data_IF_484696632868
#
_entry.id   IF_484696632868
#
_cell.length_a   1.000
_cell.length_b   1.000
_cell.length_c   1.000
_cell.angle_alpha   90.00
_cell.angle_beta   90.00
_cell.angle_gamma   90.00
#
_symmetry.space_group_name_H-M   'P 1'
#
loop_
_entity.id
_entity.type
_entity.pdbx_description
1 polymer ?
#
# COMPACT_ATOMS: atom_id res chain seq x y z
N UNK A 1 3.61 -13.59 3.70
CA UNK A 1 4.23 -14.88 3.34
C UNK A 1 4.76 -15.54 3.66
N UNK A 2 5.42 -15.95 4.86
CA UNK A 2 6.17 -16.33 5.99
C UNK A 2 4.54 -17.11 6.66
N UNK A 3 3.33 -16.44 7.24
CA UNK A 3 2.29 -17.17 7.53
C UNK A 3 1.63 -18.02 6.69
N UNK A 4 1.86 -18.10 5.45
CA UNK A 4 1.26 -18.65 4.60
C UNK A 4 1.81 -19.66 4.14
N UNK A 5 2.94 -19.70 4.22
CA UNK A 5 4.14 -20.82 4.37
C UNK A 5 3.66 -21.60 5.31
N UNK A 6 3.79 -21.18 6.31
CA UNK A 6 3.66 -22.28 7.50
C UNK A 6 1.88 -22.61 7.68
N UNK A 7 1.06 -22.06 6.50
CA UNK A 7 -0.22 -22.71 6.88
C UNK A 7 -0.32 -23.43 5.08
N UNK A 8 0.58 -23.47 4.72
CA UNK A 8 0.70 -24.17 3.37
C UNK A 8 -0.13 -24.01 1.87
N UNK A 9 -0.12 -22.51 2.26
CA UNK A 9 -0.62 -21.50 1.08
C UNK A 9 0.08 -21.25 0.26
N UNK A 10 1.17 -21.18 0.28
CA UNK A 10 2.29 -20.98 -0.40
C UNK A 10 3.64 -21.62 -0.70
N UNK A 11 4.01 -22.24 -1.51
CA UNK A 11 5.24 -23.15 -1.55
C UNK A 11 6.55 -22.49 -2.01
N UNK A 12 7.59 -22.95 -1.26
CA UNK A 12 8.88 -22.28 -1.15
C UNK A 12 9.34 -21.47 -2.76
N UNK A 13 8.97 -22.41 -3.95
CA UNK A 13 9.21 -22.07 -5.47
C UNK A 13 7.83 -21.24 -5.78
N UNK A 14 7.04 -20.85 -4.80
CA UNK A 14 6.26 -19.98 -5.22
C UNK A 14 6.41 -18.40 -4.71
N UNK A 15 7.40 -18.01 -3.89
CA UNK A 15 7.41 -17.16 -3.59
C UNK A 15 7.98 -16.28 -4.24
N UNK A 16 8.98 -16.68 -4.81
CA UNK A 16 10.03 -15.71 -5.61
C UNK A 16 9.08 -15.04 -7.01
N UNK A 17 8.33 -15.71 -7.34
CA UNK A 17 7.73 -15.57 -8.41
C UNK A 17 6.81 -14.41 -7.92
N UNK A 18 5.76 -14.95 -6.93
CA UNK A 18 4.83 -13.83 -6.20
C UNK A 18 5.42 -12.65 -5.54
N UNK A 19 6.61 -12.49 -5.37
CA UNK A 19 7.14 -11.46 -5.22
C UNK A 19 7.50 -10.70 -5.83
N UNK A 20 8.15 -11.03 -7.09
CA UNK A 20 8.77 -10.37 -8.46
C UNK A 20 7.60 -9.93 -9.12
N UNK A 21 6.30 -10.56 -9.26
CA UNK A 21 5.06 -9.91 -9.45
C UNK A 21 4.36 -8.74 -9.24
N UNK A 22 4.47 -8.56 -7.61
CA UNK A 22 4.26 -7.77 -6.88
C UNK A 22 5.09 -6.52 -6.87
N UNK A 23 6.30 -6.81 -6.93
CA UNK A 23 7.54 -5.62 -7.08
C UNK A 23 7.36 -4.71 -8.41
N UNK A 24 6.66 -4.65 -8.93
CA UNK A 24 6.70 -3.91 -9.89
C UNK A 24 5.55 -2.28 -10.07
N UNK A 25 5.41 -1.43 -10.51
CA UNK A 25 4.91 -0.58 -10.78
C UNK A 25 4.37 0.04 -12.14
N UNK A 26 5.12 -1.08 -13.26
CA UNK A 26 5.02 -0.51 -14.78
C UNK A 26 3.39 -0.84 -15.08
N UNK A 27 2.62 -1.62 -14.77
CA UNK A 27 1.54 -1.55 -14.50
C UNK A 27 0.53 -0.67 -14.46
N UNK A 28 0.73 -0.13 -13.27
CA UNK A 28 0.09 1.18 -12.19
C UNK A 28 0.63 2.09 -13.72
N UNK A 29 1.51 2.35 -13.91
CA UNK A 29 2.08 3.73 -14.98
C UNK A 29 1.64 3.15 -15.95
N UNK A 30 1.47 2.28 -16.76
CA UNK A 30 0.50 2.20 -17.95
C UNK A 30 -0.78 2.62 -17.91
N UNK A 31 -1.17 2.38 -16.96
CA UNK A 31 -2.70 1.77 -16.61
C UNK A 31 -2.85 3.86 -16.41
N UNK A 32 -2.55 4.60 -15.88
CA UNK A 32 -2.00 5.93 -15.45
C UNK A 32 -2.25 6.55 -17.00
N UNK A 33 -0.84 6.53 -17.38
CA UNK A 33 -0.42 6.71 -18.79
C UNK A 33 -1.59 6.65 -19.57
N UNK A 34 -2.34 5.61 -19.61
CA UNK A 34 -3.38 5.38 -20.84
C UNK A 34 -4.75 6.46 -20.45
N UNK A 35 -4.89 6.32 -19.15
CA UNK A 35 -6.01 7.06 -18.56
C UNK A 35 -5.64 8.62 -18.60
N UNK A 36 -4.65 9.17 -18.74
CA UNK A 36 -4.47 10.44 -18.82
C UNK A 36 -4.13 10.96 -20.37
N UNK A 37 -4.05 10.07 -21.33
CA UNK A 37 -4.00 10.11 -22.52
C UNK A 37 -5.68 10.24 -23.53
N UNK A 38 -6.57 9.70 -22.56
CA UNK A 38 -7.77 9.47 -23.03
C UNK A 38 -9.09 10.04 -21.94
N UNK A 39 -8.21 11.09 -21.53
CA UNK A 39 -9.26 12.21 -20.67
C UNK A 39 -10.07 12.95 -22.00
N UNK A 40 -11.48 12.68 -21.70
CA UNK A 40 -12.30 13.73 -22.18
C UNK A 40 -11.81 15.02 -21.52
N UNK A 41 -12.18 16.31 -22.75
CA UNK A 41 -12.35 17.64 -22.26
C UNK A 41 -12.44 17.98 -20.77
N UNK A 42 -11.55 18.44 -19.81
CA UNK A 42 -12.02 18.43 -18.54
C UNK A 42 -13.09 18.97 -18.25
N UNK A 43 -14.16 18.40 -17.55
CA UNK A 43 -15.38 18.73 -17.28
C UNK A 43 -15.46 19.98 -16.52
N UNK A 44 -15.97 20.94 -17.15
CA UNK A 44 -15.94 22.96 -17.03
C UNK A 44 -16.29 22.56 -15.61
N UNK A 45 -16.47 22.22 -14.61
CA UNK A 45 -16.89 22.43 -13.39
C UNK A 45 -15.54 21.93 -12.16
N UNK A 46 -14.53 21.29 -13.04
CA UNK A 46 -13.55 20.74 -11.53
C UNK A 46 -12.50 21.58 -11.72
N UNK A 47 -12.16 22.03 -10.29
CA UNK A 47 -10.88 22.82 -10.06
C UNK A 47 -9.50 22.91 -11.37
N UNK A 48 -9.30 24.12 -11.97
CA UNK A 48 -8.44 23.88 -13.18
C UNK A 48 -6.90 23.31 -12.83
N UNK A 49 -7.29 23.35 -11.28
CA UNK A 49 -5.42 23.05 -10.95
C UNK A 49 -5.62 21.37 -10.80
N UNK A 50 -6.40 20.68 -10.74
CA UNK A 50 -7.06 18.97 -10.74
C UNK A 50 -5.98 17.94 -11.92
N UNK A 51 -5.41 17.51 -11.84
CA UNK A 51 -4.90 16.64 -12.74
C UNK A 51 -4.95 15.23 -12.89
N UNK A 52 -6.01 14.70 -13.85
CA UNK A 52 -6.47 13.24 -13.22
C UNK A 52 -5.57 12.34 -14.15
N UNK A 53 -5.57 11.02 -14.02
CA UNK A 53 -6.12 10.86 -13.01
C UNK A 53 -5.94 10.78 -11.56
N UNK A 54 -6.22 10.73 -10.79
CA UNK A 54 -5.36 11.03 -9.34
C UNK A 54 -4.86 9.86 -8.69
N UNK A 55 -3.29 10.22 -8.36
CA UNK A 55 -2.60 9.63 -7.69
C UNK A 55 -2.41 9.87 -6.07
N UNK A 56 -2.58 8.86 -5.78
CA UNK A 56 -2.76 8.78 -4.04
C UNK A 56 -1.56 8.27 -3.50
N UNK A 57 -0.21 9.02 -2.45
CA UNK A 57 0.92 8.31 -2.19
C UNK A 57 0.40 7.96 -0.72
N UNK A 58 0.81 6.52 -0.41
CA UNK A 58 0.79 6.40 0.75
C UNK A 58 0.92 6.86 2.19
N UNK A 59 2.19 7.22 1.71
CA UNK A 59 2.83 8.35 3.15
C UNK A 59 2.24 9.68 3.01
N UNK A 60 1.47 9.83 1.94
CA UNK A 60 1.28 12.07 2.14
C UNK A 60 -0.23 10.99 2.73
N UNK A 61 -1.12 10.20 2.55
CA UNK A 61 -2.37 9.65 3.28
C UNK A 61 -2.28 9.64 4.90
N UNK A 62 -1.03 8.37 4.76
CA UNK A 62 -0.91 8.30 6.07
C UNK A 62 -0.67 9.40 7.07
N UNK A 63 0.23 10.14 6.96
CA UNK A 63 0.97 11.41 7.65
C UNK A 63 0.11 12.97 7.15
N UNK A 64 -0.19 13.24 6.27
CA UNK A 64 -0.86 14.53 5.55
C UNK A 64 -2.76 14.46 5.42
N UNK A 65 -3.63 14.12 6.13
CA UNK A 65 -5.06 14.15 6.51
C UNK A 65 -5.78 15.00 5.84
N UNK A 66 -5.22 16.21 5.16
CA UNK A 66 -5.61 17.00 4.55
C UNK A 66 -5.93 16.86 3.29
N UNK A 67 -4.89 16.12 2.33
CA UNK A 67 -4.29 15.06 1.19
C UNK A 67 -5.84 14.21 1.62
N UNK A 68 -5.91 13.37 1.99
CA UNK A 68 -7.14 12.48 2.05
C UNK A 68 -8.78 13.32 1.81
N UNK A 69 -8.77 14.75 2.70
CA UNK A 69 -9.64 15.47 3.16
C UNK A 69 -10.12 16.53 1.76
N UNK A 70 -8.88 16.60 0.88
CA UNK A 70 -9.12 17.02 -0.20
C UNK A 70 -9.73 15.83 -1.27
N UNK A 71 -9.07 14.50 -1.48
CA UNK A 71 -9.25 13.72 -1.81
C UNK A 71 -11.26 13.49 -1.79
N UNK A 72 -11.26 13.38 -0.43
CA UNK A 72 -13.12 12.79 -0.36
C UNK A 72 -13.81 13.84 -0.69
N UNK A 73 -13.30 15.07 -0.87
CA UNK A 73 -14.28 16.17 -1.84
C UNK A 73 -14.31 15.79 -3.41
N UNK A 74 -13.09 15.70 -4.04
CA UNK A 74 -12.98 15.26 -5.15
C UNK A 74 -13.97 13.97 -6.34
N UNK A 75 -13.95 13.52 -4.68
CA UNK A 75 -15.03 12.50 -5.06
C UNK A 75 -16.45 12.11 -4.62
N UNK A 76 -16.72 13.24 -4.32
CA UNK A 76 -17.98 13.58 -3.71
C UNK A 76 -18.40 12.78 -2.37
N UNK A 77 -17.25 12.83 -1.31
CA UNK A 77 -17.55 12.49 -0.28
C UNK A 77 -17.52 13.81 0.72
N UNK A 78 -17.86 13.25 1.87
CA UNK A 78 -17.87 14.55 3.17
C UNK A 78 -16.54 14.27 3.92
N UNK A 79 -15.47 14.71 3.97
CA UNK A 79 -14.46 14.74 4.94
C UNK A 79 -14.78 14.77 6.51
N UNK A 80 -16.16 15.55 6.63
CA UNK A 80 -15.89 14.99 8.39
C UNK A 80 -16.26 13.81 8.85
N UNK A 81 -16.31 12.73 8.04
CA UNK A 81 -16.61 11.51 8.18
C UNK A 81 -15.08 10.71 8.08
N UNK A 82 -14.11 11.32 7.68
CA UNK A 82 -13.04 10.91 8.26
C UNK A 82 -12.27 10.60 9.63
N UNK A 83 -12.03 9.08 9.72
CA UNK A 83 -11.52 8.58 11.02
C UNK A 83 -10.40 7.91 10.72
N UNK A 84 -9.48 8.41 11.59
CA UNK A 84 -7.86 7.61 12.17
C UNK A 84 -7.69 6.97 12.70
N UNK A 85 -8.67 6.59 13.41
CA UNK A 85 -9.10 5.89 14.55
C UNK A 85 -10.24 4.86 14.69
N UNK A 86 -10.49 3.74 15.20
CA UNK A 86 -12.01 2.94 14.77
C UNK A 86 -11.71 2.18 16.03
N UNK A 87 -12.99 1.51 16.87
CA UNK A 87 -12.67 0.42 17.84
C UNK A 87 -12.58 -0.89 17.28
N UNK A 88 -11.63 -1.60 17.79
CA UNK A 88 -11.59 -3.27 17.56
C UNK A 88 -12.97 -3.42 18.24
N UNK A 89 -13.34 -4.56 17.56
CA UNK A 89 -14.73 -5.54 18.22
C UNK A 89 -13.84 -6.49 19.68
N UNK A 90 -14.66 -6.18 20.25
CA UNK A 90 -13.71 -6.77 21.77
C UNK A 90 -13.87 -8.57 21.37
N UNK A 91 -14.50 -9.08 20.76
CA UNK A 91 -15.10 -10.40 20.53
C UNK A 91 -14.28 -11.25 19.81
N UNK A 92 -13.12 -10.70 19.10
CA UNK A 92 -12.22 -11.36 18.64
C UNK A 92 -10.99 -11.76 19.05
N UNK A 93 -10.60 -11.68 20.36
CA UNK A 93 -9.36 -11.62 20.65
C UNK A 93 -9.58 -13.16 21.52
N UNK A 94 -10.74 -13.45 21.60
CA UNK A 94 -11.05 -14.65 22.46
C UNK A 94 -10.84 -15.71 21.34
N UNK A 95 -11.74 -15.83 20.31
CA UNK A 95 -11.38 -16.78 19.08
C UNK A 95 -10.18 -16.80 18.51
N UNK A 96 -8.63 -16.18 18.82
CA UNK A 96 -6.96 -16.31 18.99
C UNK A 96 -6.81 -17.29 19.60
N UNK A 97 -7.52 -18.03 20.60
CA UNK A 97 -6.90 -19.08 21.96
C UNK A 97 -7.82 -20.13 21.60
N UNK A 98 -8.84 -20.66 20.96
CA UNK A 98 -9.63 -21.31 21.03
C UNK A 98 -10.12 -22.41 19.52
N UNK A 99 -8.67 -22.31 18.54
CA UNK A 99 -8.57 -22.65 17.59
C UNK A 99 -7.50 -23.22 17.29
N UNK A 100 -6.68 -23.71 17.78
CA UNK A 100 -5.32 -23.95 17.91
C UNK A 100 -4.86 -25.38 17.04
N UNK A 101 -6.37 -25.99 16.88
CA UNK A 101 -6.20 -27.62 16.46
C UNK A 101 -6.42 -26.90 14.72
N UNK A 102 -6.61 -26.59 14.30
CA UNK A 102 -7.40 -26.48 12.90
C UNK A 102 -6.49 -25.22 11.72
N UNK A 103 -6.11 -25.46 10.01
CA UNK A 103 -5.51 -24.45 9.81
C UNK A 103 -6.57 -23.26 9.73
N UNK A 104 -5.59 -22.14 9.17
CA UNK A 104 -6.49 -20.66 9.56
C UNK A 104 -6.83 -20.95 7.97
N UNK A 105 -8.33 -20.08 7.84
CA UNK A 105 -8.46 -19.73 6.16
C UNK A 105 -7.48 -18.62 5.66
N UNK A 106 -7.12 -18.76 4.53
CA UNK A 106 -5.92 -17.80 4.10
C UNK A 106 -6.83 -16.23 3.64
N UNK A 107 -8.31 -15.95 4.04
CA UNK A 107 -8.89 -15.11 4.49
C UNK A 107 -8.68 -14.25 5.70
N UNK A 108 -8.31 -15.27 6.79
CA UNK A 108 -8.30 -15.01 7.99
C UNK A 108 -6.75 -14.34 8.37
N UNK A 109 -5.79 -14.92 7.66
CA UNK A 109 -4.58 -15.04 7.67
C UNK A 109 -4.22 -13.47 6.61
N UNK A 110 -4.44 -13.14 5.68
CA UNK A 110 -4.64 -11.73 5.12
C UNK A 110 -5.24 -10.86 5.64
N UNK A 111 -6.35 -11.14 6.52
CA UNK A 111 -7.49 -9.67 7.15
C UNK A 111 -6.74 -9.75 9.05
N UNK A 112 -5.95 -10.88 9.11
CA UNK A 112 -5.07 -10.67 10.70
C UNK A 112 -5.08 -9.29 11.40
N UNK A 113 -3.93 -8.42 10.25
CA UNK A 113 -3.76 -7.15 10.61
C UNK A 113 -4.71 -6.55 10.55
N UNK A 114 -5.57 -5.98 9.84
CA UNK A 114 -6.89 -5.17 9.36
C UNK A 114 -8.15 -5.62 10.54
N UNK A 115 -7.94 -6.74 10.84
CA UNK A 115 -8.97 -6.78 11.79
C UNK A 115 -8.67 -6.63 13.50
N UNK A 116 -7.13 -6.42 13.79
CA UNK A 116 -6.46 -6.27 14.54
C UNK A 116 -6.14 -5.02 14.79
N UNK A 117 -6.16 -4.08 14.27
CA UNK A 117 -5.76 -2.55 13.97
C UNK A 117 -6.83 -1.75 14.33
N UNK A 118 -6.38 -0.84 15.64
CA UNK A 118 -7.00 0.58 15.67
C UNK A 118 -6.96 1.96 15.25
N UNK A 119 -6.14 1.91 14.50
CA UNK A 119 -5.46 3.28 13.71
C UNK A 119 -4.56 3.21 12.89
N UNK A 120 -4.44 4.01 12.02
CA UNK A 120 -3.41 4.14 10.97
C UNK A 120 -1.72 3.84 11.83
N UNK A 121 -1.12 3.22 11.34
CA UNK A 121 0.30 2.82 11.62
C UNK A 121 1.32 4.12 11.17
N UNK A 122 1.18 5.34 11.65
CA UNK A 122 2.43 5.89 10.50
C UNK A 122 4.14 5.56 10.44
N UNK A 123 4.57 4.85 11.58
CA UNK A 123 5.75 4.11 11.64
C UNK A 123 6.07 3.19 10.63
N UNK A 124 5.09 2.44 10.08
CA UNK A 124 5.14 1.82 8.38
C UNK A 124 5.42 2.71 7.26
N UNK A 125 5.60 4.12 6.95
CA UNK A 125 5.19 5.23 6.10
C UNK A 125 6.58 5.86 6.06
N UNK A 126 7.20 5.68 6.10
CA UNK A 126 8.67 6.39 6.76
C UNK A 126 8.58 7.76 5.06
N UNK A 127 9.39 8.41 5.55
CA UNK A 127 9.38 9.99 4.60
C UNK A 127 10.63 9.61 3.39
N UNK A 128 11.60 8.71 3.81
CA UNK A 128 12.49 8.34 3.02
C UNK A 128 13.11 6.98 3.40
N UNK A 129 12.91 6.52 2.45
CA UNK A 129 13.38 4.75 2.35
C UNK A 129 15.02 4.73 1.95
N UNK A 130 15.90 4.38 2.87
CA UNK A 130 17.08 4.07 2.53
C UNK A 130 16.84 2.31 2.05
N UNK A 131 17.34 2.31 0.86
CA UNK A 131 17.33 1.06 0.07
C UNK A 131 18.06 -0.13 0.91
N UNK A 132 19.32 0.82 0.90
CA UNK A 132 20.66 0.08 1.71
C UNK A 132 20.31 -0.63 3.07
N UNK A 133 19.86 0.51 3.59
CA UNK A 133 18.95 0.13 5.15
C UNK A 133 18.08 -1.23 4.97
N UNK A 134 17.22 -1.28 4.17
CA UNK A 134 15.63 -2.27 3.79
C UNK A 134 16.60 -3.46 3.52
N UNK A 135 17.46 -3.00 2.84
CA UNK A 135 17.96 -4.53 2.49
C UNK A 135 19.12 -5.44 3.92
N UNK A 136 19.40 -4.72 4.06
CA UNK A 136 19.42 -5.57 5.24
C UNK A 136 19.04 -6.13 6.63
N UNK A 137 17.52 -6.03 6.34
CA UNK A 137 16.22 -5.91 7.14
C UNK A 137 16.22 -7.45 6.38
N UNK A 138 16.18 -7.18 4.86
CA UNK A 138 15.62 -8.56 4.13
C UNK A 138 16.38 -9.40 4.02
N UNK A 139 17.67 -9.05 3.93
CA UNK A 139 19.00 -10.26 4.49
C UNK A 139 18.44 -10.82 5.70
N UNK A 140 18.18 -10.45 6.99
CA UNK A 140 17.87 -11.27 8.38
C UNK A 140 16.23 -11.66 7.95
N UNK A 141 15.93 -11.26 6.97
CA UNK A 141 13.90 -11.65 7.10
C UNK A 141 14.01 -12.99 6.39
N UNK A 142 14.71 -12.86 5.50
CA UNK A 142 14.31 -13.61 4.12
C UNK A 142 15.43 -14.10 3.66
N UNK A 143 17.00 -14.09 4.20
CA UNK A 143 18.31 -14.43 3.48
C UNK A 143 18.82 -14.27 2.17
N UNK A 144 20.04 -13.73 2.65
CA UNK A 144 20.75 -13.21 1.39
C UNK A 144 20.49 -13.06 -0.03
N UNK A 145 20.34 -14.35 -0.17
CA UNK A 145 19.69 -14.65 -1.70
C UNK A 145 18.70 -13.90 -2.25
N UNK A 146 17.61 -13.81 -1.15
CA UNK A 146 16.03 -13.33 -1.76
C UNK A 146 16.68 -12.01 -1.17
N UNK A 147 16.78 -11.32 -0.19
CA UNK A 147 17.11 -10.19 -0.02
C UNK A 147 17.90 -9.55 -1.49
N UNK A 148 18.57 -9.76 -1.67
CA UNK A 148 19.78 -9.73 -3.56
C UNK A 148 18.75 -9.39 -4.57
N UNK A 149 17.71 -10.37 -4.85
CA UNK A 149 16.86 -10.19 -5.60
C UNK A 149 15.85 -9.06 -4.88
N UNK A 150 14.94 -9.09 -4.07
CA UNK A 150 14.31 -8.07 -3.68
C UNK A 150 14.95 -6.40 -3.89
N UNK A 151 15.93 -5.99 -3.47
CA UNK A 151 16.54 -4.87 -3.78
C UNK A 151 16.91 -4.51 -5.21
N UNK A 152 16.90 -5.98 -6.30
CA UNK A 152 16.96 -5.84 -7.74
C UNK A 152 15.57 -5.19 -8.11
N UNK A 153 14.79 -5.92 -7.90
CA UNK A 153 13.26 -5.81 -7.96
C UNK A 153 12.71 -4.05 -7.31
N UNK A 154 12.95 -3.70 -6.34
CA UNK A 154 12.73 -2.14 -5.80
C UNK A 154 13.16 -1.43 -6.71
N UNK A 155 14.74 -1.39 -6.90
CA UNK A 155 15.36 -0.78 -8.10
C UNK A 155 15.24 -0.57 -9.08
N UNK A 156 14.52 -1.36 -9.74
CA UNK A 156 13.75 -1.68 -10.87
C UNK A 156 12.61 -0.70 -10.89
N UNK A 157 11.64 -0.91 -10.21
CA UNK A 157 10.33 -0.19 -10.03
C UNK A 157 10.66 1.35 -9.70
N UNK A 158 11.92 1.73 -8.84
CA UNK A 158 12.13 3.06 -8.25
C UNK A 158 11.18 4.32 -9.87
N UNK A 159 12.22 3.64 -11.23
CA UNK A 159 11.87 4.89 -11.87
C UNK A 159 10.04 5.23 -12.25
N UNK A 160 9.14 3.87 -11.93
CA UNK A 160 7.60 3.80 -12.12
C UNK A 160 7.60 4.88 -10.88
N UNK A 161 7.95 4.30 -9.92
CA UNK A 161 7.54 5.07 -8.59
C UNK A 161 7.64 6.83 -8.32
N UNK A 162 8.82 6.93 -9.10
CA UNK A 162 9.32 8.40 -9.01
C UNK A 162 8.35 9.62 -10.06
N UNK A 163 7.94 8.60 -11.07
CA UNK A 163 7.47 9.19 -12.16
C UNK A 163 5.48 9.16 -11.81
N UNK A 164 4.86 8.33 -11.04
CA UNK A 164 3.78 8.27 -10.34
C UNK A 164 3.87 9.14 -9.30
N UNK A 165 4.63 9.42 -8.35
CA UNK A 165 4.84 10.12 -7.63
C UNK A 165 5.05 11.85 -7.41
N UNK A 166 5.52 11.91 -8.72
CA UNK A 166 5.81 13.45 -9.22
C UNK A 166 4.35 13.55 -8.86
N UNK A 167 3.56 13.01 -9.90
CA UNK A 167 1.78 13.53 -10.04
C UNK A 167 1.08 12.89 -9.18
N UNK A 168 1.57 12.62 -8.01
CA UNK A 168 0.42 12.12 -6.62
C UNK A 168 -0.67 13.90 -5.98
N UNK A 169 -1.11 13.68 -5.96
CA UNK A 169 -2.43 14.63 -4.98
C UNK A 169 -1.63 15.36 -4.13
N UNK A 170 -1.79 16.61 -4.23
CA UNK A 170 -0.75 17.21 -2.85
C UNK A 170 -1.72 18.46 -2.57
N UNK A 171 -1.85 18.86 -1.27
CA UNK A 171 -2.40 20.49 -0.88
C UNK A 171 -1.21 21.11 -1.10
N UNK A 172 -1.80 22.01 -1.99
CA UNK A 172 -0.89 23.40 -2.08
C UNK A 172 -0.27 23.58 -0.59
N UNK A 173 0.66 23.95 -0.33
CA UNK A 173 0.94 24.91 0.96
C UNK A 173 0.28 26.58 0.98
N UNK A 174 -0.36 26.22 1.46
CA UNK A 174 -0.87 27.47 2.03
C UNK A 174 -0.29 28.94 2.34
#
# INVERSE_FOLDING_TARGET
MRELQKEEFAQTHEICPLMELNATLRWSRHLYDWCYQHQEEPIKGCDRDIQYPLVLDAQDIAHHPAVLAKYCKLIGLNPAHLKSEWNVPDQKIQKGVEDRTGHKSPEAVMKFTLDNSSHVLKDKTPAIVDIGLERRGWDREFGISIGEQMEKWVREAMPDYTYLRAKRLRVQDA
#
